data_IF_230400720755
#
_entry.id   IF_230400720755
#
_cell.length_a   1.000
_cell.length_b   1.000
_cell.length_c   1.000
_cell.angle_alpha   90.00
_cell.angle_beta   90.00
_cell.angle_gamma   90.00
#
_symmetry.space_group_name_H-M   'P 1'
#
loop_
_entity.id
_entity.type
_entity.pdbx_description
1 polymer ?
2 non-polymer ?
#
# COMPACT_ATOMS: atom_id res chain seq x y z
N UNK A 1 7.70 10.29 10.81
CA UNK A 1 7.01 10.15 9.53
C UNK A 1 6.67 8.70 9.21
N UNK A 2 5.59 8.53 8.43
CA UNK A 2 5.11 7.16 8.07
C UNK A 2 4.63 7.07 6.65
N UNK A 3 4.62 5.83 6.15
CA UNK A 3 3.94 5.47 4.91
C UNK A 3 2.40 5.37 5.14
N UNK A 4 1.66 6.13 4.35
CA UNK A 4 0.20 6.19 4.43
C UNK A 4 -0.33 5.83 3.06
N UNK A 5 -1.33 4.97 3.08
CA UNK A 5 -2.11 4.54 1.97
C UNK A 5 -3.58 4.79 2.17
N UNK A 6 -4.28 5.04 1.08
CA UNK A 6 -5.69 5.22 1.05
C UNK A 6 -6.25 4.39 -0.04
N UNK A 7 -7.31 3.67 0.29
CA UNK A 7 -7.98 2.73 -0.58
C UNK A 7 -9.41 3.24 -0.71
N UNK A 8 -9.83 3.44 -1.94
CA UNK A 8 -11.23 3.85 -2.13
C UNK A 8 -11.83 2.99 -3.25
N UNK A 9 -10.86 -1.70 -6.54
CA UNK A 9 -10.84 -0.28 -6.18
C UNK A 9 -9.45 0.34 -6.31
N UNK A 10 -9.35 1.63 -6.08
CA UNK A 10 -8.03 2.29 -6.22
C UNK A 10 -7.25 2.45 -4.89
N UNK A 11 -5.96 2.54 -5.01
CA UNK A 11 -5.11 2.55 -3.86
C UNK A 11 -3.96 3.44 -4.15
N UNK A 12 -3.63 4.37 -3.23
CA UNK A 12 -0.76 6.30 -2.48
C UNK A 12 3.24 8.49 1.31
N UNK A 13 3.73 9.66 1.71
CA UNK A 13 4.37 9.66 3.00
C UNK A 13 4.57 11.01 3.52
N UNK A 14 4.44 11.04 4.85
CA UNK A 14 4.41 12.31 5.59
C UNK A 14 4.94 12.10 7.02
N UNK B 1 7.76 -3.62 -14.34
CA UNK B 1 7.47 -3.98 -12.96
C UNK B 1 6.56 -2.95 -12.26
N UNK B 2 6.12 -3.31 -11.05
CA UNK B 2 5.19 -2.47 -10.25
C UNK B 2 5.22 -2.86 -8.78
N UNK B 3 4.52 -2.06 -8.01
CA UNK B 3 4.58 -2.20 -6.58
C UNK B 3 3.45 -3.16 -6.24
N UNK B 4 3.71 -4.04 -5.30
CA UNK B 4 2.79 -5.09 -4.94
C UNK B 4 2.60 -5.04 -3.46
N UNK B 5 1.36 -5.08 -3.06
CA UNK B 5 1.05 -5.25 -1.69
C UNK B 5 0.10 -6.34 -1.35
N UNK B 6 0.18 -6.83 -0.12
CA UNK B 6 -0.70 -7.87 0.34
C UNK B 6 -1.24 -7.51 1.69
N UNK B 7 -2.54 -7.69 1.81
CA UNK B 7 -3.29 -7.34 2.98
C UNK B 7 -3.89 -8.62 3.51
N UNK B 8 -3.55 -8.94 4.74
CA UNK B 8 -4.21 -10.08 5.39
C UNK B 8 -4.86 -9.66 6.74
N UNK B 9 -6.26 -4.92 9.79
CA UNK B 9 -5.48 -6.09 9.37
C UNK B 9 -4.01 -5.74 9.11
N UNK B 10 -3.24 -6.66 8.56
CA UNK B 10 -1.79 -6.41 8.30
C UNK B 10 -1.58 -6.11 6.77
N UNK B 11 -0.69 -5.17 6.46
CA UNK B 11 -0.43 -4.79 5.07
C UNK B 11 1.03 -4.69 4.81
N UNK B 12 1.54 -5.34 3.75
CA UNK B 12 4.52 -4.86 1.83
C UNK B 12 7.28 -4.56 -3.48
N UNK B 13 8.39 -4.89 -4.10
CA UNK B 13 8.36 -4.72 -5.51
C UNK B 13 8.95 -5.72 -6.32
N UNK B 14 8.39 -5.85 -7.52
CA UNK B 14 8.65 -7.01 -8.43
C UNK B 14 8.76 -6.55 -9.86
X LIG C 1 3.37 3.75 -1.48
X LIG C 1 2.01 3.11 -1.24
X LIG C 1 2.12 1.70 -0.98
X LIG C 1 1.52 3.67 0.07
X LIG C 1 0.94 3.32 -2.32
X LIG C 1 1.23 2.97 -3.77
X LIG C 1 2.03 1.79 -3.89
X LIG C 1 -0.01 2.85 -4.77
X LIG D 1 -0.13 12.17 0.74
X LIG D 1 -0.08 11.14 1.85
X LIG D 1 1.30 10.72 2.02
X LIG D 1 -0.34 11.82 3.17
X LIG D 1 -1.07 9.99 1.58
X LIG D 1 -1.78 10.12 0.23
X LIG D 1 -2.71 9.07 0.00
X LIG D 1 -2.54 11.43 0.09
X LIG E 1 5.84 -1.10 2.93
X LIG E 1 4.39 -0.64 2.80
X LIG E 1 3.61 -1.26 3.91
X LIG E 1 4.30 0.90 2.84
X LIG E 1 3.89 -1.12 1.44
X LIG E 1 4.71 -0.80 0.18
X LIG E 1 3.90 -1.12 -0.93
X LIG E 1 5.05 0.66 -0.03
X LIG F 1 12.89 -7.99 -8.26
X LIG F 1 13.23 -9.18 -9.13
X LIG F 1 12.24 -10.21 -8.89
X LIG F 1 13.16 -8.76 -10.59
X LIG F 1 14.59 -9.80 -8.83
X LIG F 1 14.86 -11.13 -9.53
X LIG F 1 16.18 -11.20 -9.99
X LIG F 1 14.63 -12.34 -8.63
X LIG G 1 7.80 -9.39 -1.61
X LIG G 1 6.82 -8.79 -2.59
X LIG G 1 7.49 -7.79 -3.41
X LIG G 1 6.38 -9.90 -3.52
X LIG G 1 5.61 -8.19 -1.86
X LIG G 1 4.83 -9.23 -1.05
X LIG G 1 5.62 -10.30 -0.63
X LIG G 1 4.20 -8.69 0.22
#
# INVERSE_FOLDING_TARGET
>A
AAIIGLMVAKFXYK
>B
AAIIGLMVAKFXYK
>C hetero
1 MPD C1 C2 O2 CM C3 C4 O4 C5
>D hetero
1 MPD C1 C2 O2 CM C3 C4 O4 C5
>E hetero
1 MPD C1 C2 O2 CM C3 C4 O4 C5
>F hetero
1 MPD C1 C2 O2 CM C3 C4 O4 C5
>G hetero
1 MPD C1 C2 O2 CM C3 C4 O4 C5
#
